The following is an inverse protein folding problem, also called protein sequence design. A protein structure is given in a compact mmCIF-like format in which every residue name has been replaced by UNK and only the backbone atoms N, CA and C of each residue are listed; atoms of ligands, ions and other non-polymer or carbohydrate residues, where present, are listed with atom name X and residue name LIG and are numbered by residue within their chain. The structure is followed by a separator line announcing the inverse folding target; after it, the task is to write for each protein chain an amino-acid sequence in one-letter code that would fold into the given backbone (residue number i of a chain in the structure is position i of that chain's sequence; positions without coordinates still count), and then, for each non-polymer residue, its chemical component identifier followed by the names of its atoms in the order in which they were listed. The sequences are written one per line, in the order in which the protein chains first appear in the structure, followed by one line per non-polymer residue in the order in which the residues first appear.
data_IF_472347452498
#
_entry.id   IF_472347452498
#
_cell.length_a   1.000
_cell.length_b   1.000
_cell.length_c   1.000
_cell.angle_alpha   90.00
_cell.angle_beta   90.00
_cell.angle_gamma   90.00
#
_symmetry.space_group_name_H-M   'P 1'
#
loop_
_entity.id
_entity.type
_entity.pdbx_description
1 polymer ?
#
# COMPACT_ATOMS: atom_id res chain seq x y z
N UNK A 1 -11.93 18.59 -27.25
CA UNK A 1 -10.47 19.42 -27.79
C UNK A 1 -10.30 20.55 -26.89
N UNK A 2 -11.02 21.62 -27.41
CA UNK A 2 -11.52 22.85 -26.93
C UNK A 2 -11.24 23.10 -25.55
N UNK A 3 -12.04 22.13 -24.62
CA UNK A 3 -12.96 22.11 -23.37
C UNK A 3 -11.26 21.31 -22.07
N UNK A 4 -10.50 20.55 -23.13
CA UNK A 4 -9.16 20.03 -22.31
C UNK A 4 -8.12 21.05 -22.03
N UNK A 5 -7.91 21.85 -22.84
CA UNK A 5 -7.35 22.77 -22.54
C UNK A 5 -7.33 24.10 -21.65
N UNK A 6 -8.87 24.41 -21.58
CA UNK A 6 -9.30 24.67 -20.34
C UNK A 6 -9.06 24.77 -19.02
N UNK A 7 -9.03 23.33 -18.97
CA UNK A 7 -9.08 22.72 -17.42
C UNK A 7 -7.32 22.59 -17.57
N UNK A 8 -6.64 22.77 -18.39
CA UNK A 8 -5.22 22.16 -18.46
C UNK A 8 -4.62 23.95 -18.02
N UNK A 9 -5.24 25.16 -18.20
CA UNK A 9 -4.83 26.28 -18.13
C UNK A 9 -5.42 26.90 -16.70
N UNK A 10 -6.29 26.26 -16.63
CA UNK A 10 -7.19 26.89 -15.19
C UNK A 10 -6.34 26.13 -13.62
N UNK A 11 -5.66 24.50 -13.83
CA UNK A 11 -4.74 24.29 -13.20
C UNK A 11 -3.37 24.86 -13.35
N UNK A 12 -2.55 25.18 -14.40
CA UNK A 12 -1.62 25.94 -14.52
C UNK A 12 -1.24 27.19 -13.73
N UNK A 13 -2.64 27.88 -13.84
CA UNK A 13 -2.89 29.47 -13.15
C UNK A 13 -2.81 29.14 -11.48
N UNK A 14 -3.69 28.42 -11.20
CA UNK A 14 -3.76 28.20 -10.10
C UNK A 14 -2.48 27.60 -8.88
N UNK A 15 -2.09 26.42 -9.76
CA UNK A 15 -0.93 26.31 -9.45
C UNK A 15 0.62 27.25 -9.22
N UNK A 16 0.35 28.08 -9.78
CA UNK A 16 1.69 29.42 -10.05
C UNK A 16 0.94 30.27 -8.66
N UNK A 17 -0.19 30.32 -8.75
CA UNK A 17 -0.38 31.20 -7.96
C UNK A 17 -0.57 31.20 -6.45
N UNK A 18 -1.12 30.37 -6.19
CA UNK A 18 -1.70 29.64 -4.74
C UNK A 18 -1.11 28.42 -3.89
N UNK A 19 -0.21 27.68 -4.71
CA UNK A 19 0.06 26.70 -3.66
C UNK A 19 -0.66 26.14 -3.07
N UNK A 20 -1.78 25.23 -3.68
CA UNK A 20 -2.37 24.62 -2.98
C UNK A 20 -2.22 23.31 -2.04
N UNK A 21 -3.07 23.50 -0.49
CA UNK A 21 -2.81 22.14 0.15
C UNK A 21 -3.80 21.18 0.21
N UNK A 22 -4.59 20.92 -1.10
CA UNK A 22 -5.01 19.63 -1.28
C UNK A 22 -5.94 19.92 -2.87
N UNK A 23 -5.83 18.61 -3.49
CA UNK A 23 -6.52 18.16 -4.47
C UNK A 23 -8.23 18.62 -4.31
N UNK A 24 -8.97 18.78 -3.48
CA UNK A 24 -10.39 19.09 -3.05
C UNK A 24 -10.35 21.23 -3.53
N UNK A 25 -9.29 21.62 -2.82
CA UNK A 25 -9.30 23.14 -2.61
C UNK A 25 -8.98 23.22 -4.56
N UNK A 26 -8.16 22.70 -5.01
CA UNK A 26 -8.02 23.07 -6.09
C UNK A 26 -9.16 22.70 -7.25
N UNK A 27 -9.82 21.25 -7.32
CA UNK A 27 -11.05 21.30 -7.64
C UNK A 27 -12.42 22.46 -7.33
N UNK A 28 -12.32 22.54 -6.33
CA UNK A 28 -13.06 23.84 -6.16
C UNK A 28 -12.77 25.17 -6.24
N UNK A 29 -12.19 25.39 -6.39
CA UNK A 29 -11.23 26.66 -7.28
C UNK A 29 -11.61 26.30 -8.21
N UNK A 30 -11.53 25.17 -9.23
CA UNK A 30 -11.72 24.86 -10.87
C UNK A 30 -13.01 25.23 -10.87
N UNK A 31 -14.11 24.88 -10.26
CA UNK A 31 -15.27 25.00 -10.23
C UNK A 31 -16.14 26.04 -10.23
N UNK A 32 -15.56 26.99 -9.04
CA UNK A 32 -16.20 28.39 -9.04
C UNK A 32 -15.61 29.55 -10.18
N UNK A 33 -14.02 29.31 -10.52
CA UNK A 33 -13.62 29.80 -11.86
C UNK A 33 -14.59 29.43 -13.31
N UNK A 34 -14.91 28.40 -13.25
CA UNK A 34 -16.01 27.94 -14.09
C UNK A 34 -16.70 26.24 -14.55
N UNK A 35 -17.90 26.81 -14.01
CA UNK A 35 -18.73 25.59 -13.30
C UNK A 35 -18.69 24.38 -14.62
N UNK A 36 -18.85 24.90 -15.99
CA UNK A 36 -19.04 23.86 -16.51
C UNK A 36 -17.91 22.65 -17.14
N UNK A 37 -16.47 22.95 -16.13
CA UNK A 37 -16.09 22.11 -16.05
C UNK A 37 -16.07 20.55 -14.73
N UNK A 38 -16.36 19.40 -15.36
CA UNK A 38 -16.41 18.33 -14.50
C UNK A 38 -15.12 18.00 -13.68
N UNK A 39 -15.42 17.51 -12.42
CA UNK A 39 -14.61 17.23 -11.55
C UNK A 39 -13.83 15.81 -11.89
N UNK A 40 -14.64 15.01 -12.82
CA UNK A 40 -13.76 14.14 -13.60
C UNK A 40 -12.57 14.39 -14.71
N UNK A 41 -12.90 15.06 -15.02
CA UNK A 41 -11.72 16.15 -16.10
C UNK A 41 -10.77 16.83 -15.44
N UNK A 42 -11.25 17.60 -13.99
CA UNK A 42 -10.14 18.03 -13.44
C UNK A 42 -9.43 17.18 -12.98
N UNK A 43 -9.77 15.79 -12.38
CA UNK A 43 -8.71 14.38 -12.09
C UNK A 43 -8.39 13.99 -12.87
N UNK A 44 -8.63 13.82 -14.23
CA UNK A 44 -7.73 13.38 -15.47
C UNK A 44 -6.67 14.44 -15.33
N UNK A 45 -6.78 15.86 -15.73
CA UNK A 45 -5.37 16.41 -15.66
C UNK A 45 -5.18 16.71 -14.71
N UNK A 46 -4.99 16.52 -13.12
CA UNK A 46 -4.58 16.49 -12.32
C UNK A 46 -3.55 15.21 -12.53
N UNK A 47 -3.92 13.82 -12.83
CA UNK A 47 -3.35 12.93 -12.99
C UNK A 47 -2.27 12.99 -14.20
N UNK A 48 -2.51 13.31 -14.93
CA UNK A 48 -1.84 13.64 -16.42
C UNK A 48 -0.42 14.74 -15.80
N UNK A 49 -0.62 15.26 -15.59
CA UNK A 49 0.28 16.14 -14.66
C UNK A 49 0.98 15.74 -13.71
N UNK A 50 0.24 14.69 -12.72
CA UNK A 50 1.09 13.80 -11.97
C UNK A 50 2.16 12.89 -13.46
N UNK A 51 1.81 12.00 -13.87
CA UNK A 51 2.04 11.54 -14.71
C UNK A 51 3.17 12.20 -15.18
N UNK A 52 3.49 13.52 -15.64
CA UNK A 52 4.29 14.02 -16.60
C UNK A 52 5.48 14.84 -15.32
N UNK A 53 5.32 14.38 -14.04
CA UNK A 53 5.91 14.95 -12.52
C UNK A 53 6.12 16.06 -12.58
N UNK A 54 5.03 17.20 -13.13
CA UNK A 54 4.93 18.60 -13.04
C UNK A 54 4.33 18.59 -11.31
N UNK A 55 3.94 17.59 -10.67
CA UNK A 55 3.06 17.66 -9.36
C UNK A 55 3.14 16.18 -8.78
N UNK A 56 3.86 16.58 -7.32
CA UNK A 56 3.60 15.61 -6.46
C UNK A 56 3.18 16.24 -5.05
N UNK A 57 1.84 14.77 -5.17
CA UNK A 57 1.26 15.00 -4.09
C UNK A 57 1.61 13.55 -2.76
N UNK A 58 1.54 14.80 -1.87
CA UNK A 58 1.78 14.49 -0.57
C UNK A 58 1.44 14.10 0.13
N UNK A 59 1.59 12.90 0.96
CA UNK A 59 0.46 12.79 2.00
C UNK A 59 0.03 13.78 3.05
N UNK A 60 -1.28 13.44 3.50
CA UNK A 60 -1.77 14.71 4.78
C UNK A 60 -0.69 14.34 5.52
N UNK A 61 -0.19 15.53 6.22
CA UNK A 61 0.54 15.85 7.64
C UNK A 61 -0.41 15.09 8.81
N UNK A 62 0.00 13.87 9.24
CA UNK A 62 -0.67 13.07 10.39
C UNK A 62 0.01 13.86 11.62
N UNK A 63 -1.06 14.44 12.43
CA UNK A 63 -0.31 14.98 13.83
C UNK A 63 0.15 13.64 14.87
N UNK A 64 -0.58 12.52 14.63
CA UNK A 64 0.22 11.30 15.25
C UNK A 64 -0.11 10.03 14.69
N UNK A 65 0.96 9.31 15.29
CA UNK A 65 1.39 7.85 14.16
C UNK A 65 -0.19 6.88 14.48
N UNK A 66 -0.25 7.08 15.50
CA UNK A 66 -1.81 6.20 16.06
C UNK A 66 -3.08 6.54 15.39
N UNK A 67 -3.00 7.87 15.14
CA UNK A 67 -4.49 7.98 14.55
C UNK A 67 -4.12 7.58 12.87
N UNK A 68 -2.73 7.91 12.40
CA UNK A 68 -2.68 7.28 11.14
C UNK A 68 -2.29 5.83 11.09
N UNK A 69 -2.26 5.00 12.02
CA UNK A 69 -2.12 3.71 11.66
C UNK A 69 -3.36 2.98 12.10
N UNK A 70 -4.34 3.59 12.84
CA UNK A 70 -6.17 3.08 13.12
C UNK A 70 -7.01 3.75 11.97
N UNK A 71 -6.65 4.57 10.85
CA UNK A 71 -7.06 5.28 9.76
C UNK A 71 -6.63 3.75 8.68
N UNK A 72 -7.82 3.34 8.44
CA UNK A 72 -7.82 1.83 7.79
C UNK A 72 -7.35 1.97 5.88
N UNK A 73 -8.37 3.61 5.91
CA UNK A 73 -8.10 4.10 4.66
C UNK A 73 -6.52 4.32 4.07
N UNK A 74 -6.12 4.65 4.87
CA UNK A 74 -4.27 4.61 4.16
C UNK A 74 -3.22 3.47 4.60
N UNK A 75 -3.76 2.90 5.52
CA UNK A 75 -3.21 1.90 5.99
C UNK A 75 -3.61 0.42 6.13
N UNK A 76 -4.30 0.46 4.45
CA UNK A 76 -5.03 -0.52 3.92
C UNK A 76 -3.98 -2.00 3.99
N UNK A 77 -2.52 -1.76 3.91
CA UNK A 77 -1.68 -3.42 3.73
C UNK A 77 -1.79 -3.72 5.22
N UNK A 78 -1.43 -2.78 6.06
CA UNK A 78 -1.28 -3.64 7.32
C UNK A 78 -2.70 -4.49 7.99
N UNK A 79 -3.88 -3.35 7.48
CA UNK A 79 -4.91 -4.34 7.85
C UNK A 79 -5.04 -5.71 6.95
N UNK A 80 -4.81 -5.63 5.49
CA UNK A 80 -5.23 -6.83 5.28
C UNK A 80 -3.91 -7.87 5.43
N UNK A 81 -2.45 -7.64 5.99
CA UNK A 81 -1.85 -8.36 6.43
C UNK A 81 -2.87 -8.91 7.89
N UNK A 82 -2.99 -8.20 8.81
CA UNK A 82 -3.39 -8.51 9.89
C UNK A 82 -4.85 -9.71 9.81
N UNK A 83 -5.58 -8.91 8.99
CA UNK A 83 -6.78 -10.15 8.75
C UNK A 83 -6.46 -11.48 8.35
N UNK A 84 -6.22 -11.06 6.93
CA UNK A 84 -5.09 -12.26 6.62
C UNK A 84 -4.58 -13.48 7.83
N UNK A 85 -3.57 -12.92 8.45
CA UNK A 85 -2.80 -13.68 9.54
C UNK A 85 -3.92 -14.10 10.73
N UNK A 86 -4.83 -13.28 11.05
CA UNK A 86 -5.64 -13.52 12.28
C UNK A 86 -6.50 -14.61 11.64
N UNK A 87 -7.13 -14.81 10.02
CA UNK A 87 -7.87 -15.74 9.49
C UNK A 87 -7.45 -17.39 9.47
N UNK A 88 -5.89 -16.97 9.14
CA UNK A 88 -4.93 -18.01 8.93
C UNK A 88 -4.90 -18.55 9.73
N UNK A 89 -4.31 -17.82 11.26
CA UNK A 89 -4.25 -18.49 12.55
C UNK A 89 -5.36 -18.96 13.33
N UNK A 90 -6.89 -18.59 12.94
CA UNK A 90 -7.96 -18.47 13.45
C UNK A 90 -8.23 -20.49 12.78
N UNK A 91 -8.47 -20.68 11.43
CA UNK A 91 -8.59 -21.47 10.29
C UNK A 91 -7.63 -22.89 11.32
N UNK A 92 -6.38 -22.21 11.19
CA UNK A 92 -5.08 -23.20 11.50
C UNK A 92 -5.48 -24.25 12.54
N UNK A 93 -6.34 -23.02 13.61
CA UNK A 93 -6.76 -23.97 15.05
C UNK A 93 -7.76 -24.72 15.29
N UNK A 94 -8.71 -24.32 13.77
CA UNK A 94 -10.22 -24.71 14.04
C UNK A 94 -10.01 -26.18 13.13
N UNK A 95 -9.15 -26.44 11.80
CA UNK A 95 -9.09 -26.99 11.07
C UNK A 95 -8.11 -28.82 12.36
N UNK A 96 -8.39 -29.37 12.64
CA UNK A 96 -8.08 -30.35 13.41
C UNK A 96 -8.16 -31.52 12.63
N UNK A 97 -8.59 -31.16 11.61
CA UNK A 97 -9.14 -32.46 10.15
C UNK A 97 -8.56 -32.46 8.88
N UNK A 98 -7.53 -33.16 8.61
CA UNK A 98 -6.97 -33.36 7.15
C UNK A 98 -8.42 -34.11 6.13
N UNK A 99 -8.76 -33.66 5.63
CA UNK A 99 -7.57 -32.73 4.34
C UNK A 99 -7.68 -31.06 4.87
N UNK A 100 -6.92 -30.31 4.28
CA UNK A 100 -7.49 -28.37 4.70
C UNK A 100 -8.28 -28.59 3.68
N UNK A 101 -8.76 -27.01 4.21
CA UNK A 101 -10.05 -26.14 3.61
C UNK A 101 -9.45 -25.81 2.50
N UNK A 102 -10.26 -25.22 1.20
CA UNK A 102 -9.29 -24.89 0.16
C UNK A 102 -9.63 -23.22 0.56
N UNK A 103 -10.12 -22.90 1.31
CA UNK A 103 -10.01 -21.35 2.14
C UNK A 103 -8.38 -21.49 3.15
N UNK A 104 -7.98 -22.49 3.34
CA UNK A 104 -7.05 -22.41 4.34
C UNK A 104 -5.33 -22.39 3.45
N UNK A 105 -5.75 -22.81 2.33
CA UNK A 105 -4.77 -23.65 1.17
C UNK A 105 -4.59 -21.74 0.49
N UNK A 106 -5.92 -21.02 0.25
CA UNK A 106 -6.06 -19.53 -0.45
C UNK A 106 -5.28 -18.66 0.24
N UNK A 107 -5.39 -18.83 1.81
CA UNK A 107 -4.67 -17.75 2.42
C UNK A 107 -3.25 -17.86 3.26
N UNK A 108 -2.82 -19.42 3.32
CA UNK A 108 -1.31 -20.04 3.41
C UNK A 108 -0.79 -19.04 1.77
N UNK A 109 -1.35 -19.91 1.07
CA UNK A 109 -0.86 -19.32 -0.47
C UNK A 109 -0.35 -17.51 -0.57
N UNK A 110 -1.29 -17.03 0.22
CA UNK A 110 -1.06 -15.15 -0.15
C UNK A 110 -0.68 -14.86 0.74
N UNK A 111 -0.77 -15.35 2.73
CA UNK A 111 0.55 -15.41 3.44
C UNK A 111 2.30 -15.50 3.36
N UNK A 112 2.31 -16.30 1.97
CA UNK A 112 3.98 -16.80 1.78
C UNK A 112 4.01 -16.12 0.31
N UNK A 113 2.95 -16.04 -0.57
CA UNK A 113 3.68 -15.29 -1.84
C UNK A 113 3.29 -13.91 -2.45
N UNK A 114 2.70 -13.23 -1.39
CA UNK A 114 2.39 -11.96 -1.69
C UNK A 114 2.37 -11.22 -0.77
N UNK A 115 2.07 -11.24 0.76
CA UNK A 115 2.05 -10.28 1.78
C UNK A 115 3.44 -10.19 2.17
N UNK A 116 4.46 -10.69 2.41
CA UNK A 116 5.88 -10.22 2.70
C UNK A 116 6.81 -9.55 1.79
N UNK A 117 6.64 -10.06 0.22
CA UNK A 117 7.33 -8.86 -0.86
C UNK A 117 6.34 -7.92 -1.08
N UNK A 118 4.86 -7.52 -1.11
CA UNK A 118 4.08 -6.28 -1.34
C UNK A 118 4.74 -5.72 0.22
N UNK A 119 4.70 -6.19 1.27
CA UNK A 119 5.03 -5.50 2.64
C UNK A 119 6.19 -4.50 2.67
N UNK A 120 7.48 -5.51 1.95
CA UNK A 120 8.50 -5.20 2.04
C UNK A 120 8.45 -4.12 1.19
N UNK A 121 8.36 -3.98 -0.32
CA UNK A 121 8.34 -3.03 -1.58
C UNK A 121 7.91 -1.82 -1.21
N UNK A 122 6.54 -2.15 -0.29
CA UNK A 122 6.62 -0.56 0.07
C UNK A 122 7.11 0.17 1.14
N UNK A 123 8.31 -0.78 1.78
CA UNK A 123 9.26 0.09 2.75
C UNK A 123 10.30 0.58 1.74
N UNK A 124 10.65 0.00 0.75
CA UNK A 124 11.67 0.58 -0.39
C UNK A 124 11.46 1.49 -1.33
N UNK A 125 10.36 1.00 -2.38
CA UNK A 125 9.98 1.72 -3.68
C UNK A 125 8.86 2.29 -3.44
N UNK A 126 9.19 3.59 -2.39
CA UNK A 126 7.76 4.31 -2.20
C UNK A 126 7.65 5.22 -3.22
N UNK A 127 6.56 5.97 -3.48
CA UNK A 127 6.26 6.41 -5.02
C UNK A 127 6.80 6.30 -5.93
N UNK A 128 7.72 5.16 -6.16
CA UNK A 128 8.51 4.73 -7.83
C UNK A 128 7.15 4.06 -8.71
N UNK A 129 6.82 4.85 -9.16
CA UNK A 129 5.70 4.15 -10.25
C UNK A 129 6.28 3.15 -11.54
N UNK A 130 6.30 2.09 -10.24
CA UNK A 130 6.42 0.75 -10.82
C UNK A 130 4.94 0.55 -11.92
N UNK A 131 5.18 0.09 -12.75
CA UNK A 131 4.30 -0.59 -14.08
C UNK A 131 3.40 -1.56 -12.82
N UNK A 132 2.29 -1.48 -13.27
CA UNK A 132 1.41 -2.78 -12.34
C UNK A 132 1.99 -4.62 -12.30
N UNK A 133 1.97 -4.99 -13.27
CA UNK A 133 2.61 -6.48 -13.96
C UNK A 133 3.66 -6.22 -13.30
N UNK A 134 4.69 -5.36 -13.36
CA UNK A 134 5.92 -5.22 -13.26
C UNK A 134 6.14 -5.33 -11.15
N UNK A 135 5.45 -4.31 -10.78
CA UNK A 135 5.02 -4.44 -9.32
C UNK A 135 4.44 -5.52 -8.92
N UNK A 136 3.66 -6.52 -9.56
CA UNK A 136 2.88 -8.10 -9.22
C UNK A 136 4.19 -8.82 -9.51
N UNK A 137 5.21 -8.69 -10.03
CA UNK A 137 6.13 -9.79 -10.20
C UNK A 137 7.39 -9.53 -8.94
N UNK A 138 7.41 -8.49 -8.97
CA UNK A 138 8.70 -7.94 -8.02
C UNK A 138 8.00 -8.38 -6.41
N UNK A 139 6.51 -7.82 -6.13
CA UNK A 139 6.40 -8.35 -4.54
C UNK A 139 5.76 -10.17 -4.94
N UNK A 140 5.91 -11.01 -5.91
CA UNK A 140 6.12 -12.39 -5.79
C UNK A 140 7.59 -12.64 -5.54
N UNK A 141 8.38 -12.26 -6.40
CA UNK A 141 9.47 -12.78 -6.17
C UNK A 141 10.43 -12.40 -5.22
N UNK A 142 10.19 -11.12 -4.56
CA UNK A 142 10.63 -10.69 -3.16
C UNK A 142 10.27 -11.51 -1.96
N UNK A 143 8.54 -11.71 -2.04
CA UNK A 143 8.65 -12.82 -0.78
C UNK A 143 9.01 -14.22 -1.13
N UNK A 144 8.79 -14.58 -2.10
CA UNK A 144 9.99 -15.98 -2.65
C UNK A 144 11.16 -16.15 -1.86
N UNK A 145 11.89 -15.29 -1.60
CA UNK A 145 13.17 -14.86 -1.29
C UNK A 145 13.51 -14.86 0.30
N UNK A 146 12.16 -13.81 0.40
CA UNK A 146 11.94 -13.82 1.98
C UNK A 146 11.39 -14.79 2.78
N UNK A 147 10.20 -15.59 2.16
CA UNK A 147 10.34 -16.88 2.81
C UNK A 147 11.33 -17.67 2.90
N UNK A 148 12.01 -17.93 2.35
CA UNK A 148 13.21 -18.85 2.10
C UNK A 148 14.06 -18.41 2.97
N UNK A 149 14.13 -17.44 3.12
CA UNK A 149 15.17 -16.54 4.17
C UNK A 149 14.98 -16.82 4.99
N UNK A 150 13.36 -16.42 5.62
CA UNK A 150 12.60 -16.83 6.88
C UNK A 150 13.00 -18.81 7.08
N UNK A 151 12.85 -19.03 6.53
CA UNK A 151 12.66 -20.84 6.61
C UNK A 151 14.22 -20.80 6.91
N UNK A 152 15.38 -20.45 5.69
CA UNK A 152 16.46 -20.86 6.47
C UNK A 152 16.76 -20.28 7.97
N UNK A 153 16.62 -19.70 8.18
CA UNK A 153 16.33 -18.72 9.84
C UNK A 153 15.66 -19.56 11.08
N UNK A 154 14.77 -20.13 10.58
CA UNK A 154 13.85 -20.79 11.49
C UNK A 154 14.29 -22.55 11.46
N UNK A 155 14.90 -22.49 10.17
CA UNK A 155 16.28 -24.07 10.28
C UNK A 155 17.24 -24.28 11.13
N UNK A 156 18.03 -22.65 11.17
CA UNK A 156 19.35 -22.55 12.24
C UNK A 156 18.86 -22.07 13.29
N UNK A 157 17.56 -21.81 13.56
CA UNK A 157 17.32 -21.76 15.26
C UNK A 157 16.93 -22.42 16.04
N UNK A 158 16.62 -23.89 15.37
CA UNK A 158 15.97 -24.62 16.05
C UNK A 158 14.73 -24.83 16.19
N UNK A 159 14.02 -24.26 15.54
CA UNK A 159 12.41 -24.00 15.68
C UNK A 159 11.42 -24.60 14.92
N UNK A 160 12.04 -24.98 13.70
CA UNK A 160 11.83 -26.38 12.49
C UNK A 160 10.72 -25.95 11.31
N UNK A 161 11.05 -26.60 10.25
CA UNK A 161 10.16 -25.96 9.02
C UNK A 161 8.41 -26.43 9.17
N UNK A 162 8.15 -27.33 9.72
CA UNK A 162 7.11 -28.22 9.77
C UNK A 162 5.99 -28.12 10.97
N UNK A 163 6.06 -27.13 11.79
CA UNK A 163 5.45 -27.03 12.74
C UNK A 163 4.54 -25.57 13.15
N UNK A 164 3.50 -25.71 13.98
CA UNK A 164 2.52 -24.73 13.93
C UNK A 164 3.49 -23.18 14.30
N UNK A 165 4.81 -23.55 14.68
CA UNK A 165 5.45 -22.30 15.45
C UNK A 165 6.34 -21.69 13.34
N UNK A 166 6.48 -22.48 12.50
CA UNK A 166 6.87 -22.13 11.48
C UNK A 166 5.44 -20.82 10.85
N UNK A 167 4.49 -21.00 11.11
CA UNK A 167 2.97 -20.54 10.62
C UNK A 167 3.36 -19.29 11.80
N UNK A 168 3.63 -19.32 12.99
CA UNK A 168 3.22 -18.03 13.95
C UNK A 168 4.60 -16.61 13.40
N UNK A 169 5.53 -17.72 12.97
CA UNK A 169 6.58 -17.34 12.48
C UNK A 169 6.69 -16.46 11.70
N UNK A 170 6.05 -16.47 10.46
CA UNK A 170 5.61 -15.96 9.27
C UNK A 170 4.44 -15.14 9.55
N UNK A 171 4.02 -15.15 10.29
CA UNK A 171 2.68 -14.52 10.73
C UNK A 171 3.47 -12.88 11.34
N UNK A 172 4.31 -13.59 12.06
CA UNK A 172 4.71 -12.58 13.51
C UNK A 172 5.66 -11.24 12.25
N UNK A 173 6.35 -11.85 11.46
CA UNK A 173 7.43 -11.73 10.40
C UNK A 173 6.71 -11.30 9.44
N UNK A 174 5.05 -11.15 9.01
CA UNK A 174 4.42 -10.39 8.10
C UNK A 174 4.41 -9.03 8.60
N UNK A 175 3.94 -9.28 9.88
CA UNK A 175 3.25 -8.31 11.36
C UNK A 175 4.09 -7.35 11.18
N UNK A 176 5.37 -7.61 11.35
CA UNK A 176 6.29 -6.56 11.64
C UNK A 176 6.87 -5.77 10.05
N UNK A 177 6.83 -6.45 9.29
CA UNK A 177 6.87 -5.90 7.27
C UNK A 177 5.89 -4.78 7.41
N UNK A 178 4.45 -5.50 7.63
CA UNK A 178 3.40 -4.19 7.59
C UNK A 178 3.21 -3.13 8.38
N UNK A 179 3.93 -3.12 9.83
CA UNK A 179 4.04 -2.04 10.69
C UNK A 179 5.46 -1.39 10.31
N UNK A 180 6.64 -1.97 10.13
CA UNK A 180 7.41 -0.97 9.46
C UNK A 180 7.11 -0.40 8.21
N UNK A 181 6.40 -0.71 7.13
CA UNK A 181 6.03 -0.09 5.92
C UNK A 181 5.03 1.10 6.35
N UNK A 182 4.56 0.56 7.24
CA UNK A 182 3.15 2.15 7.98
C UNK A 182 4.48 2.95 8.82
N UNK A 183 5.10 2.89 9.49
CA UNK A 183 5.95 3.48 10.12
C UNK A 183 6.77 4.21 9.09
N UNK A 184 6.88 3.41 8.55
CA UNK A 184 8.34 4.49 7.17
C UNK A 184 7.29 5.71 6.37
N UNK A 185 6.00 4.80 5.56
CA UNK A 185 4.92 5.64 4.99
C UNK A 185 4.71 7.19 6.20
N UNK A 186 4.46 7.10 7.21
CA UNK A 186 4.51 7.90 8.09
C UNK A 186 5.63 8.91 8.64
N UNK A 187 6.86 8.69 8.67
CA UNK A 187 8.04 9.39 8.43
C UNK A 187 8.19 9.87 7.06
N UNK A 188 8.00 9.59 6.03
CA UNK A 188 8.21 10.30 5.01
C UNK A 188 7.10 11.18 4.60
N UNK A 189 5.98 11.33 5.63
CA UNK A 189 5.08 12.69 5.43
C UNK A 189 4.96 13.43 6.66
N UNK A 190 6.65 13.30 7.13
CA UNK A 190 6.79 14.44 7.95
C UNK A 190 7.87 15.49 7.31
N UNK A 191 8.63 14.69 6.35
CA UNK A 191 9.96 15.08 6.03
C UNK A 191 9.64 15.88 4.55
N UNK A 192 8.72 16.06 4.40
CA UNK A 192 8.27 16.25 2.84
C UNK A 192 7.39 17.66 2.72
#
# INVERSE_FOLDING_TARGET
MPEDAEARRLVDQFLSKSKPGTVRQLVAYAQSADPTVSEMRILKVVDALREVGRISLNPPEFESFSRFFLDASWNSNFWTVFVVATASGFLSLSANRFPWSLSEILLGVLLIFYLPGRSFLRIFLRGERVQPVERLVLEIATSIVLVMLLGLLLNFGGLGLFSATALSSLMVFNLLLALSGAYSDYSAGRTA
#
